data_IF_238270727290
#
_entry.id   IF_238270727290
#
_cell.length_a   1.000
_cell.length_b   1.000
_cell.length_c   1.000
_cell.angle_alpha   90.00
_cell.angle_beta   90.00
_cell.angle_gamma   90.00
#
_symmetry.space_group_name_H-M   'P 1'
#
loop_
_entity.id
_entity.type
_entity.pdbx_description
1 polymer ?
#
# COMPACT_ATOMS: atom_id res chain seq x y z
N UNK A 1 5.17 17.55 -25.19
CA UNK A 1 5.92 17.73 -23.98
C UNK A 1 5.05 19.01 -23.16
N UNK A 2 4.05 18.21 -22.26
CA UNK A 2 3.58 19.09 -20.99
C UNK A 2 2.96 17.93 -20.16
N UNK A 3 3.57 17.59 -19.34
CA UNK A 3 3.33 16.90 -18.50
C UNK A 3 3.23 16.89 -16.93
N UNK A 4 4.05 17.97 -16.38
CA UNK A 4 4.88 18.01 -15.01
C UNK A 4 3.49 18.80 -14.10
N UNK A 5 1.98 19.24 -14.69
CA UNK A 5 1.18 20.03 -14.02
C UNK A 5 0.42 19.25 -12.81
N UNK A 6 0.36 17.95 -12.68
CA UNK A 6 -0.45 17.67 -12.18
C UNK A 6 0.04 17.26 -10.63
N UNK A 7 1.07 16.58 -10.26
CA UNK A 7 1.77 16.55 -8.81
C UNK A 7 1.77 17.49 -8.43
N UNK A 8 2.35 18.55 -9.05
CA UNK A 8 2.45 19.91 -8.35
C UNK A 8 0.98 20.42 -7.84
N UNK A 9 0.56 20.70 -9.01
CA UNK A 9 -1.37 21.22 -8.72
C UNK A 9 -1.68 20.83 -7.76
N UNK A 10 -1.32 18.96 -7.21
CA UNK A 10 -1.86 18.24 -6.26
C UNK A 10 -1.37 18.70 -5.02
N UNK A 11 0.08 18.69 -5.08
CA UNK A 11 0.81 19.08 -4.21
C UNK A 11 0.79 20.61 -3.42
N UNK A 12 0.97 21.51 -4.62
CA UNK A 12 0.04 22.52 -4.14
C UNK A 12 -1.16 23.20 -3.65
N UNK A 13 -2.48 22.37 -4.31
CA UNK A 13 -3.88 22.60 -3.67
C UNK A 13 -3.33 21.95 -2.39
N UNK A 14 -3.01 20.83 -2.02
CA UNK A 14 -2.17 20.57 -0.72
C UNK A 14 -2.08 21.53 0.13
N UNK A 15 -1.11 22.02 -0.26
CA UNK A 15 -0.05 22.93 0.27
C UNK A 15 -0.89 24.25 0.50
N UNK A 16 -1.58 24.63 -0.48
CA UNK A 16 -2.16 26.24 -0.77
C UNK A 16 -3.68 25.82 0.04
N UNK A 17 -4.37 24.49 0.45
CA UNK A 17 -5.20 24.38 1.29
C UNK A 17 -5.16 24.29 3.33
N UNK A 18 -3.74 23.96 3.12
CA UNK A 18 -2.94 24.37 4.38
C UNK A 18 -2.54 25.40 4.93
N UNK A 19 -2.92 26.27 5.47
CA UNK A 19 -2.66 27.43 6.27
C UNK A 19 -1.72 26.37 7.49
N UNK A 20 -0.54 27.02 7.66
CA UNK A 20 0.22 26.64 9.05
C UNK A 20 -0.51 25.93 10.08
N UNK A 21 -2.00 26.58 10.27
CA UNK A 21 -2.70 25.74 11.49
C UNK A 21 -3.03 24.15 10.62
N UNK A 22 -3.12 23.79 9.69
CA UNK A 22 -3.63 22.30 9.64
C UNK A 22 -2.60 21.36 9.18
N UNK A 23 -1.16 22.02 9.60
CA UNK A 23 -0.10 21.50 9.85
C UNK A 23 -0.42 20.49 11.30
N UNK A 24 -0.14 22.24 11.99
CA UNK A 24 -0.23 22.21 12.89
C UNK A 24 -0.95 20.99 14.13
N UNK A 25 -2.16 20.79 13.63
CA UNK A 25 -3.32 19.90 14.21
C UNK A 25 -2.98 18.28 13.77
N UNK A 26 -2.65 18.01 12.56
CA UNK A 26 -1.69 16.76 12.02
C UNK A 26 -0.78 16.68 13.22
N UNK A 27 -0.07 17.46 13.06
CA UNK A 27 1.40 17.26 13.95
C UNK A 27 1.12 17.12 15.45
N UNK A 28 -0.29 18.07 16.01
CA UNK A 28 -0.33 17.64 17.35
C UNK A 28 -1.51 16.66 17.93
N UNK A 29 -2.07 16.23 16.72
CA UNK A 29 -2.98 14.80 16.38
C UNK A 29 -1.73 13.52 16.77
N UNK A 30 -0.71 13.24 16.08
CA UNK A 30 0.49 12.77 15.96
C UNK A 30 1.79 12.95 17.31
N UNK A 31 1.46 13.80 17.37
CA UNK A 31 2.17 14.20 19.02
C UNK A 31 1.08 13.78 20.39
N UNK A 32 0.02 14.01 20.01
CA UNK A 32 -0.85 13.42 21.17
C UNK A 32 -1.34 11.98 21.33
N UNK A 33 -0.72 11.45 20.26
CA UNK A 33 -0.79 10.36 19.77
C UNK A 33 -1.03 9.47 21.25
N UNK A 34 -1.93 8.68 21.65
CA UNK A 34 -2.51 7.61 22.40
C UNK A 34 -2.06 6.70 22.54
N UNK A 35 -1.06 5.78 22.98
CA UNK A 35 -0.39 5.04 23.10
C UNK A 35 -0.97 3.82 21.44
N UNK A 36 -0.12 3.48 20.79
CA UNK A 36 -0.92 2.66 19.61
C UNK A 36 -1.61 1.69 20.15
N UNK A 37 -2.79 0.89 19.60
CA UNK A 37 -3.50 -0.11 20.51
C UNK A 37 -2.87 -1.45 20.13
N UNK A 38 -2.44 -1.55 21.54
CA UNK A 38 -1.14 -3.04 21.30
C UNK A 38 -2.11 -4.02 20.99
N UNK A 39 -3.41 -4.31 20.88
CA UNK A 39 -4.06 -4.88 20.05
C UNK A 39 -3.65 -5.52 18.45
N UNK A 40 -3.45 -3.95 18.04
CA UNK A 40 -2.70 -3.88 16.55
C UNK A 40 -1.42 -4.17 16.31
N UNK A 41 -0.57 -4.12 17.03
CA UNK A 41 0.93 -4.21 17.01
C UNK A 41 0.70 -5.75 17.48
N UNK A 42 0.31 -6.40 18.02
CA UNK A 42 -0.29 -7.70 18.70
C UNK A 42 -0.36 -8.83 17.77
N UNK A 43 -1.52 -8.32 16.34
CA UNK A 43 -1.76 -9.02 15.71
C UNK A 43 -1.14 -8.92 14.73
N UNK A 44 -0.59 -7.46 14.45
CA UNK A 44 0.75 -7.51 13.31
C UNK A 44 2.11 -8.45 13.52
N UNK A 45 2.38 -8.45 14.73
CA UNK A 45 3.86 -8.73 15.19
C UNK A 45 3.20 -10.21 14.82
N UNK A 46 2.48 -10.95 15.37
CA UNK A 46 1.56 -12.70 14.99
C UNK A 46 1.40 -13.05 13.91
N UNK A 47 1.29 -11.92 13.13
CA UNK A 47 0.98 -12.32 11.67
C UNK A 47 2.22 -12.79 10.69
N UNK A 48 3.54 -11.73 10.77
CA UNK A 48 4.50 -11.67 10.28
C UNK A 48 5.20 -12.86 10.76
N UNK A 49 5.44 -13.43 12.32
CA UNK A 49 6.19 -14.30 12.75
C UNK A 49 5.36 -15.59 12.37
N UNK A 50 4.02 -15.84 11.77
CA UNK A 50 3.42 -17.01 11.43
C UNK A 50 3.71 -17.12 10.21
N UNK A 51 3.07 -15.76 9.22
CA UNK A 51 3.60 -16.22 7.50
C UNK A 51 5.03 -16.48 7.37
N UNK A 52 6.18 -15.21 7.80
CA UNK A 52 6.96 -15.54 7.35
C UNK A 52 7.89 -16.78 7.71
N UNK A 53 7.84 -17.89 6.68
CA UNK A 53 8.56 -19.17 6.57
C UNK A 53 9.14 -19.63 5.42
N UNK A 54 10.12 -20.71 5.37
CA UNK A 54 10.81 -21.00 4.36
C UNK A 54 12.24 -20.99 4.43
N UNK A 55 12.47 -20.76 3.10
CA UNK A 55 14.21 -20.48 3.68
C UNK A 55 14.69 -19.35 3.09
N UNK A 56 13.67 -19.43 1.84
CA UNK A 56 14.00 -18.17 0.97
C UNK A 56 13.10 -16.90 1.61
N UNK A 57 13.47 -15.47 1.90
CA UNK A 57 12.73 -14.49 2.66
C UNK A 57 13.36 -13.35 1.98
N UNK A 58 12.03 -12.36 1.19
CA UNK A 58 11.77 -10.97 1.00
C UNK A 58 11.28 -9.89 1.66
N UNK A 59 11.17 -8.93 1.97
CA UNK A 59 10.38 -7.92 2.10
C UNK A 59 10.68 -6.94 1.22
N UNK A 60 9.60 -6.73 0.65
CA UNK A 60 9.40 -5.13 -0.39
C UNK A 60 9.12 -3.98 0.27
N UNK A 61 9.68 -2.79 0.01
CA UNK A 61 9.62 -1.71 0.53
C UNK A 61 8.95 -1.29 -0.92
N UNK A 62 7.43 -0.85 -0.42
CA UNK A 62 6.26 -0.09 -1.51
C UNK A 62 5.85 0.91 -1.08
N UNK A 63 6.74 2.41 -1.11
CA UNK A 63 6.38 3.63 -0.73
C UNK A 63 5.30 4.27 -1.59
N UNK A 64 5.78 3.98 -2.96
CA UNK A 64 5.02 4.82 -4.14
C UNK A 64 4.68 3.24 -4.93
N UNK A 65 3.39 4.09 -6.07
CA UNK A 65 2.79 3.11 -6.90
C UNK A 65 3.63 2.96 -7.74
N UNK A 66 4.65 3.82 -8.59
CA UNK A 66 5.96 3.22 -9.27
C UNK A 66 5.39 1.94 -10.07
N UNK A 67 4.00 2.44 -10.96
CA UNK A 67 3.58 1.53 -12.04
C UNK A 67 3.25 -0.19 -11.51
N UNK A 68 3.03 -0.35 -9.97
CA UNK A 68 2.87 -1.77 -9.33
C UNK A 68 4.04 -2.51 -9.18
N UNK A 69 5.65 -1.74 -9.27
CA UNK A 69 6.59 -2.47 -9.53
C UNK A 69 6.89 -3.27 -7.97
N UNK A 70 6.06 -2.93 -6.86
CA UNK A 70 5.97 -3.57 -5.71
C UNK A 70 5.33 -5.06 -5.93
N UNK A 71 4.30 -5.22 -6.38
CA UNK A 71 3.36 -6.27 -6.94
C UNK A 71 4.16 -6.59 -7.72
N UNK A 72 4.64 -6.54 -8.89
CA UNK A 72 5.50 -6.89 -10.04
C UNK A 72 6.50 -7.85 -9.57
N UNK A 73 7.32 -7.10 -8.42
CA UNK A 73 8.71 -7.79 -7.96
C UNK A 73 8.50 -8.85 -7.07
N UNK A 74 7.32 -8.55 -6.51
CA UNK A 74 6.86 -9.57 -5.60
C UNK A 74 6.60 -10.90 -6.14
N UNK A 75 5.25 -11.03 -7.50
CA UNK A 75 5.16 -11.80 -8.38
C UNK A 75 6.55 -12.29 -9.17
N UNK A 76 7.60 -11.37 -9.67
CA UNK A 76 8.84 -11.87 -10.41
C UNK A 76 9.78 -12.63 -9.45
N UNK A 77 9.79 -12.53 -8.21
CA UNK A 77 10.24 -13.28 -6.97
C UNK A 77 9.62 -14.68 -7.45
N UNK A 78 8.50 -14.72 -7.21
CA UNK A 78 7.85 -16.48 -7.19
C UNK A 78 8.10 -16.91 -8.28
N UNK A 79 7.91 -16.16 -9.81
CA UNK A 79 8.45 -16.87 -10.92
C UNK A 79 9.72 -17.12 -10.81
N UNK A 80 10.42 -16.78 -10.81
CA UNK A 80 12.22 -16.72 -10.60
C UNK A 80 12.52 -17.93 -9.87
N UNK A 81 12.18 -17.85 -8.58
CA UNK A 81 12.39 -19.11 -7.66
C UNK A 81 11.99 -20.18 -7.63
N UNK A 82 10.71 -20.24 -8.73
CA UNK A 82 9.91 -21.46 -9.07
C UNK A 82 11.04 -22.08 -10.49
N UNK A 83 11.56 -21.41 -11.27
CA UNK A 83 12.15 -21.55 -12.42
C UNK A 83 13.40 -21.83 -11.94
N UNK A 84 13.87 -21.66 -10.98
CA UNK A 84 15.17 -21.99 -10.07
C UNK A 84 14.81 -23.76 -9.38
N UNK A 85 13.69 -24.00 -8.90
CA UNK A 85 13.36 -25.32 -8.52
C UNK A 85 12.69 -25.22 -6.73
N UNK A 86 12.66 -23.72 -6.58
CA UNK A 86 12.28 -23.56 -5.19
C UNK A 86 10.45 -23.27 -5.30
N UNK A 87 10.08 -24.19 -4.29
CA UNK A 87 8.53 -24.69 -4.60
C UNK A 87 7.89 -23.36 -3.42
N UNK A 88 6.61 -22.44 -3.99
CA UNK A 88 6.12 -21.47 -3.08
C UNK A 88 6.26 -21.92 -1.58
N UNK A 89 6.28 -23.08 -0.72
CA UNK A 89 6.18 -23.21 0.42
C UNK A 89 7.91 -23.26 1.15
N UNK A 90 8.53 -22.73 0.62
CA UNK A 90 10.06 -22.69 0.57
C UNK A 90 10.22 -21.43 0.68
N UNK A 91 9.03 -20.10 0.32
CA UNK A 91 9.47 -18.92 0.26
C UNK A 91 8.64 -18.33 0.67
N UNK A 92 9.16 -16.87 1.01
CA UNK A 92 8.09 -15.87 1.56
C UNK A 92 8.65 -14.58 0.84
N UNK A 93 7.52 -14.02 0.13
CA UNK A 93 7.67 -12.43 -0.33
C UNK A 93 6.68 -11.69 0.95
N UNK A 94 7.16 -10.52 1.65
CA UNK A 94 6.24 -9.68 2.03
C UNK A 94 6.32 -8.06 1.33
N UNK A 95 5.39 -7.89 0.90
CA UNK A 95 5.17 -6.63 0.28
C UNK A 95 4.28 -5.79 0.92
N UNK A 96 5.07 -4.58 1.54
CA UNK A 96 4.30 -3.78 2.58
C UNK A 96 4.02 -1.98 1.74
N UNK A 97 3.03 -2.12 1.71
CA UNK A 97 2.28 -0.99 0.81
C UNK A 97 2.04 0.17 1.63
N UNK A 98 2.96 1.26 1.37
CA UNK A 98 2.80 2.79 2.51
C UNK A 98 2.92 3.73 1.72
N UNK A 99 2.97 4.84 2.62
CA UNK A 99 3.03 6.05 1.77
C UNK A 99 1.89 6.30 0.58
N UNK A 100 2.56 6.02 -0.58
CA UNK A 100 1.23 6.52 -1.80
C UNK A 100 0.71 5.57 -2.70
N UNK A 101 1.12 4.40 -1.98
CA UNK A 101 0.92 3.08 -2.34
C UNK A 101 0.01 1.90 -1.70
N UNK A 102 -0.75 3.00 -0.38
CA UNK A 102 -1.52 2.37 0.12
C UNK A 102 -2.84 2.19 -0.48
N UNK A 103 -3.29 2.87 -1.84
CA UNK A 103 -4.79 2.68 -2.46
C UNK A 103 -4.43 1.14 -3.12
N UNK A 104 -3.35 0.58 -3.34
CA UNK A 104 -3.16 -0.85 -4.15
C UNK A 104 -4.06 -2.12 -2.56
N UNK A 105 -4.20 -1.50 -1.30
CA UNK A 105 -4.35 -2.60 -0.40
C UNK A 105 -6.29 -1.92 -0.60
N UNK A 106 -6.96 -1.65 -1.08
CA UNK A 106 -8.24 -0.92 -1.02
C UNK A 106 -8.96 -1.72 -2.11
N UNK A 107 -10.48 -1.93 -1.98
CA UNK A 107 -11.41 -2.13 -2.67
C UNK A 107 -11.85 -0.94 -3.45
N UNK A 108 -12.51 -1.44 -4.86
CA UNK A 108 -13.26 -0.44 -5.98
C UNK A 108 -14.19 0.70 -5.60
N UNK A 109 -14.60 0.44 -4.64
CA UNK A 109 -15.58 1.52 -4.17
C UNK A 109 -14.88 2.84 -3.63
N UNK A 110 -13.94 2.63 -2.95
CA UNK A 110 -12.69 3.77 -2.26
C UNK A 110 -12.26 4.42 -3.51
N UNK A 111 -11.87 3.67 -4.81
CA UNK A 111 -10.71 4.36 -5.84
C UNK A 111 -11.69 4.87 -6.66
N UNK A 112 -13.22 4.97 -6.59
CA UNK A 112 -13.52 5.76 -7.02
C UNK A 112 -14.31 7.20 -6.55
N UNK A 113 -15.04 6.58 -5.09
CA UNK A 113 -15.26 7.55 -4.51
C UNK A 113 -14.06 8.81 -3.74
N UNK A 114 -13.28 8.47 -3.64
CA UNK A 114 -12.09 9.27 -3.21
C UNK A 114 -11.30 9.22 -4.65
N UNK A 115 -11.49 9.39 -5.74
CA UNK A 115 -10.28 9.47 -6.83
C UNK A 115 -9.22 8.75 -6.56
N UNK A 116 -8.73 7.64 -6.22
CA UNK A 116 -7.51 7.52 -5.74
C UNK A 116 -6.73 7.74 -7.06
N UNK A 117 -6.78 6.87 -8.24
CA UNK A 117 -6.27 7.31 -9.30
C UNK A 117 -5.74 8.50 -9.94
N UNK A 118 -6.55 10.03 -9.49
CA UNK A 118 -6.44 11.04 -9.57
C UNK A 118 -5.18 11.98 -8.63
N UNK A 119 -5.70 11.30 -7.19
CA UNK A 119 -5.08 11.50 -5.64
C UNK A 119 -3.86 11.28 -5.72
N UNK A 120 -3.32 9.45 -6.41
CA UNK A 120 -2.00 9.12 -5.72
C UNK A 120 -1.03 8.96 -7.29
N UNK A 121 -2.22 9.91 -8.62
CA UNK A 121 -1.16 9.73 -9.86
C UNK A 121 -0.75 8.29 -10.26
N UNK A 122 -2.49 7.35 -10.40
CA UNK A 122 -2.23 6.16 -10.89
C UNK A 122 -3.18 5.86 -12.11
N UNK A 123 -2.47 5.41 -13.45
CA UNK A 123 -3.19 5.74 -14.79
C UNK A 123 -3.74 4.13 -14.86
N UNK A 124 -4.88 3.59 -15.36
CA UNK A 124 -5.48 3.05 -15.73
C UNK A 124 -4.54 2.12 -17.03
N UNK A 125 -4.18 1.11 -17.18
CA UNK A 125 -2.98 1.07 -18.33
C UNK A 125 -4.46 0.33 -19.61
N UNK A 126 -5.40 0.30 -19.75
CA UNK A 126 -6.11 0.27 -20.25
C UNK A 126 -7.00 1.49 -21.16
N UNK A 127 -7.53 2.18 -20.05
CA UNK A 127 -8.42 3.63 -20.87
C UNK A 127 -7.38 5.02 -20.60
N UNK A 128 -6.13 4.55 -19.89
CA UNK A 128 -5.09 5.85 -20.32
C UNK A 128 -5.14 7.05 -19.05
N UNK A 129 -6.14 6.75 -18.33
CA UNK A 129 -6.78 7.70 -17.79
C UNK A 129 -6.54 7.55 -16.00
N UNK A 130 -7.21 8.52 -15.28
CA UNK A 130 -7.09 8.08 -13.65
C UNK A 130 -7.75 7.03 -13.16
N UNK A 131 -6.88 5.69 -12.66
CA UNK A 131 -7.65 4.83 -12.67
C UNK A 131 -8.60 5.08 -11.36
N UNK A 132 -9.66 4.05 -11.54
CA UNK A 132 -11.26 4.05 -11.07
C UNK A 132 -11.61 3.00 -10.27
N UNK A 133 -10.91 2.41 -10.08
CA UNK A 133 -10.42 0.74 -9.51
C UNK A 133 -9.52 0.22 -9.12
N UNK A 134 -8.83 -0.52 -8.19
CA UNK A 134 -7.80 -1.13 -7.79
C UNK A 134 -7.65 -2.08 -9.16
N UNK A 135 -6.63 -1.78 -9.88
CA UNK A 135 -6.34 -2.69 -11.15
C UNK A 135 -5.20 -3.77 -10.86
N UNK A 136 -4.76 -3.62 -9.65
CA UNK A 136 -3.90 -4.77 -8.86
C UNK A 136 -4.03 -5.38 -7.85
N UNK A 137 -5.27 -5.88 -7.62
CA UNK A 137 -5.72 -7.33 -6.45
C UNK A 137 -6.29 -7.92 -7.18
N UNK A 138 -7.20 -7.76 -8.02
CA UNK A 138 -7.67 -8.94 -9.38
C UNK A 138 -7.91 -8.59 -10.53
N UNK A 139 -6.57 -8.40 -11.08
CA UNK A 139 -6.23 -7.35 -12.70
C UNK A 139 -7.15 -8.13 -13.35
N UNK A 140 -7.41 -7.35 -14.59
CA UNK A 140 -8.01 -7.81 -15.71
C UNK A 140 -7.11 -7.83 -16.74
N UNK A 141 -7.07 -8.43 -17.91
CA UNK A 141 -6.60 -8.60 -19.19
C UNK A 141 -6.15 -6.89 -19.69
N UNK A 142 -4.99 -6.49 -19.54
CA UNK A 142 -4.27 -5.67 -19.56
C UNK A 142 -4.01 -4.42 -18.53
N UNK A 143 -4.49 -4.96 -17.40
CA UNK A 143 -3.98 -3.94 -16.16
C UNK A 143 -2.76 -4.16 -15.78
N UNK A 144 -1.74 -4.87 -16.26
CA UNK A 144 -0.34 -4.94 -16.23
C UNK A 144 0.29 -4.69 -17.42
N UNK A 145 1.38 -4.70 -17.57
CA UNK A 145 2.64 -3.84 -18.62
C UNK A 145 2.27 -5.32 -19.64
N UNK A 146 2.79 -6.27 -19.09
CA UNK A 146 2.88 -7.92 -19.53
C UNK A 146 1.80 -9.04 -19.57
N UNK A 147 1.67 -10.14 -19.81
CA UNK A 147 0.58 -10.61 -19.83
C UNK A 147 1.13 -11.95 -18.52
N UNK A 148 0.38 -12.56 -18.04
CA UNK A 148 0.72 -13.68 -17.13
C UNK A 148 1.54 -13.10 -15.45
N UNK A 149 1.54 -11.61 -15.17
CA UNK A 149 1.53 -11.27 -13.89
C UNK A 149 0.11 -11.46 -12.63
N UNK A 150 0.37 -12.04 -11.71
CA UNK A 150 -0.04 -12.20 -10.93
C UNK A 150 -0.62 -11.05 -9.73
N UNK A 151 -1.96 -10.73 -9.60
CA UNK A 151 -2.41 -10.05 -8.41
C UNK A 151 -1.95 -10.04 -7.32
N UNK A 152 -2.54 -9.48 -6.58
CA UNK A 152 -2.40 -9.27 -4.72
C UNK A 152 -2.92 -10.66 -4.85
N UNK A 153 -4.48 -11.09 -4.68
CA UNK A 153 -4.83 -11.77 -4.21
C UNK A 153 -4.53 -13.51 -4.55
N UNK A 154 -4.09 -13.26 -6.02
CA UNK A 154 -3.41 -14.83 -6.62
C UNK A 154 -1.84 -14.94 -5.79
N UNK A 155 -1.01 -13.63 -5.49
CA UNK A 155 0.27 -14.05 -4.74
C UNK A 155 -0.07 -14.50 -3.33
N UNK A 156 -1.27 -13.48 -2.83
CA UNK A 156 -1.42 -14.54 -1.69
C UNK A 156 -1.67 -15.93 -1.03
N UNK A 157 -2.49 -16.09 -2.06
CA UNK A 157 -2.93 -17.71 -2.45
C UNK A 157 -1.42 -18.45 -2.74
N UNK A 158 -0.56 -17.83 -3.34
CA UNK A 158 0.37 -18.56 -3.12
C UNK A 158 1.80 -18.64 -1.99
N UNK A 159 0.86 -17.56 -0.79
CA UNK A 159 2.16 -17.57 0.55
C UNK A 159 2.79 -16.32 0.96
N UNK A 160 2.43 -15.21 -0.36
CA UNK A 160 2.96 -14.19 -0.14
C UNK A 160 1.97 -13.09 0.81
N UNK A 161 2.83 -12.50 1.46
CA UNK A 161 2.36 -11.47 2.59
C UNK A 161 1.68 -10.06 2.08
N UNK A 162 0.54 -9.67 2.27
CA UNK A 162 0.57 -8.22 1.92
C UNK A 162 0.30 -7.20 3.44
N UNK A 163 0.78 -5.90 3.30
CA UNK A 163 0.13 -5.47 4.68
C UNK A 163 0.00 -4.13 3.97
N UNK A 164 -0.43 -3.07 4.66
CA UNK A 164 -0.80 -1.64 4.67
C UNK A 164 -0.48 -1.21 6.17
N UNK A 165 -0.45 0.49 5.51
CA UNK A 165 0.67 1.30 7.02
C UNK A 165 -0.59 1.82 7.16
N UNK A 166 -1.15 1.53 8.86
CA UNK A 166 -2.41 2.40 9.49
C UNK A 166 -1.87 3.73 9.07
N UNK A 167 -0.39 4.29 10.09
CA UNK A 167 0.25 5.78 10.17
C UNK A 167 -0.28 6.68 8.54
N UNK A 168 0.12 5.75 7.26
CA UNK A 168 -0.51 6.55 6.49
C UNK A 168 -1.65 6.90 5.64
N UNK A 169 -2.57 5.78 6.27
CA UNK A 169 -4.13 5.68 6.20
C UNK A 169 -4.68 7.14 6.89
N UNK A 170 -4.05 7.16 8.18
CA UNK A 170 -4.42 7.78 9.08
C UNK A 170 -3.78 9.46 8.70
N UNK A 171 -2.78 9.44 7.92
CA UNK A 171 -2.33 10.81 7.63
C UNK A 171 -3.24 11.26 6.20
N UNK A 172 -3.04 10.32 5.56
CA UNK A 172 -4.22 10.64 4.05
C UNK A 172 -5.29 10.73 4.27
N UNK A 173 -6.10 9.99 5.54
CA UNK A 173 -7.25 10.12 5.28
C UNK A 173 -8.20 12.00 6.29
N UNK A 174 -6.93 12.30 6.90
CA UNK A 174 -7.04 13.65 7.24
C UNK A 174 -6.76 14.56 6.35
N UNK A 175 -5.84 14.25 5.13
CA UNK A 175 -5.86 15.25 3.74
C UNK A 175 -6.96 15.19 3.34
N UNK A 176 -7.58 14.42 2.53
CA UNK A 176 -8.92 13.92 2.26
C UNK A 176 -10.13 14.72 2.55
N UNK A 177 -10.12 14.65 4.54
CA UNK A 177 -11.22 15.18 5.45
C UNK A 177 -11.07 16.51 5.00
N UNK A 178 -9.82 17.20 4.80
CA UNK A 178 -9.92 18.60 4.61
C UNK A 178 -10.25 19.00 3.39
N UNK A 179 -9.90 18.25 2.19
CA UNK A 179 -10.36 18.47 0.74
C UNK A 179 -12.31 18.50 0.81
N UNK A 180 -12.53 17.31 1.26
CA UNK A 180 -13.98 17.08 1.36
C UNK A 180 -14.77 17.57 1.98
N UNK A 181 -14.62 18.04 3.63
CA UNK A 181 -15.02 19.25 3.98
C UNK A 181 -15.71 17.78 4.88
N UNK A 182 -15.13 16.92 5.27
CA UNK A 182 -15.73 15.59 5.99
C UNK A 182 -14.93 15.98 7.33
N UNK A 183 -15.28 14.41 8.22
CA UNK A 183 -14.28 14.05 9.52
C UNK A 183 -13.32 13.45 8.73
N UNK A 184 -12.21 13.02 9.69
CA UNK A 184 -11.21 11.98 9.56
C UNK A 184 -11.00 11.01 10.05
N UNK A 185 -11.71 11.04 10.80
CA UNK A 185 -12.05 9.93 11.58
C UNK A 185 -13.55 8.76 10.86
N UNK A 186 -13.97 9.51 10.27
CA UNK A 186 -14.73 8.60 9.31
C UNK A 186 -14.45 8.19 7.69
N UNK A 187 -13.34 9.09 7.49
CA UNK A 187 -13.12 8.51 6.24
C UNK A 187 -11.87 7.23 6.47
N UNK A 188 -11.37 7.79 7.88
CA UNK A 188 -10.37 6.00 8.26
C UNK A 188 -10.83 5.28 8.29
N UNK A 189 -11.85 5.52 8.93
CA UNK A 189 -12.75 4.34 9.61
C UNK A 189 -13.63 3.20 7.91
N UNK A 190 -13.94 4.56 7.29
CA UNK A 190 -14.21 3.60 5.93
C UNK A 190 -13.07 3.36 4.65
N UNK A 191 -11.87 3.51 4.87
CA UNK A 191 -10.98 2.80 4.51
C UNK A 191 -10.43 1.88 4.70
N UNK A 192 -10.34 1.79 6.27
CA UNK A 192 -10.01 0.89 7.17
C UNK A 192 -10.74 -0.24 6.80
N UNK A 193 -12.00 -0.05 6.53
CA UNK A 193 -13.04 -1.24 6.68
C UNK A 193 -12.87 -1.82 4.93
N UNK A 194 -12.58 -0.58 4.04
CA UNK A 194 -12.93 -1.00 2.82
C UNK A 194 -11.61 -1.72 2.43
N UNK A 195 -10.33 -2.14 3.39
CA UNK A 195 -9.03 -2.82 2.89
C UNK A 195 -9.46 -4.41 2.59
N UNK A 196 -8.59 -4.53 1.05
CA UNK A 196 -9.23 -5.88 0.87
C UNK A 196 -8.55 -7.16 1.18
N UNK A 197 -9.29 -8.41 1.36
CA UNK A 197 -8.84 -9.52 2.22
C UNK A 197 -7.58 -9.52 2.04
N UNK A 198 -7.17 -10.33 3.19
CA UNK A 198 -6.08 -10.92 3.29
C UNK A 198 -4.81 -10.01 3.63
N UNK A 199 -4.86 -8.87 3.29
CA UNK A 199 -4.03 -8.01 3.59
C UNK A 199 -4.22 -6.92 4.91
N UNK A 200 -2.91 -7.72 5.46
CA UNK A 200 -3.08 -7.10 7.25
C UNK A 200 -2.81 -5.56 7.39
N UNK A 201 -3.00 -4.36 7.68
CA UNK A 201 -3.27 -4.06 8.62
C UNK A 201 -2.16 -3.74 9.87
N UNK A 202 -0.85 -2.87 9.45
CA UNK A 202 0.20 -3.00 10.42
C UNK A 202 0.08 -1.00 11.19
N UNK A 203 0.66 -1.43 12.25
CA UNK A 203 1.29 -0.03 12.76
C UNK A 203 1.84 1.37 11.92
N UNK A 204 2.95 0.72 11.42
CA UNK A 204 3.34 1.62 10.02
C UNK A 204 3.97 0.76 9.01
N UNK A 205 4.65 0.93 7.86
CA UNK A 205 5.05 0.26 6.66
C UNK A 205 6.89 0.51 7.36
N UNK A 206 7.33 1.07 8.07
CA UNK A 206 8.28 1.29 8.54
C UNK A 206 8.20 0.77 10.03
N UNK A 207 8.04 0.30 10.68
CA UNK A 207 7.43 -0.74 11.98
C UNK A 207 7.97 -2.17 11.14
N UNK A 208 7.03 -2.65 9.96
CA UNK A 208 6.71 -3.55 9.55
C UNK A 208 7.96 -4.19 8.59
N UNK A 209 8.85 -3.07 8.17
CA UNK A 209 10.04 -3.07 7.50
C UNK A 209 10.93 -3.73 8.14
N UNK A 210 10.83 -3.17 9.17
CA UNK A 210 12.23 -3.61 10.49
C UNK A 210 11.37 -5.17 11.41
N UNK A 211 10.41 -5.34 11.50
CA UNK A 211 10.00 -6.92 11.65
C UNK A 211 9.65 -7.80 10.83
N UNK A 212 9.96 -7.22 9.82
CA UNK A 212 10.38 -8.75 8.78
C UNK A 212 11.93 -9.20 8.33
N UNK A 213 12.60 -7.65 8.44
CA UNK A 213 13.83 -7.91 8.47
C UNK A 213 14.55 -8.89 10.19
N UNK A 214 13.82 -8.80 11.07
CA UNK A 214 14.27 -9.52 11.96
C UNK A 214 13.67 -10.81 11.93
N UNK A 215 12.62 -10.87 11.27
CA UNK A 215 12.47 -12.77 11.18
C UNK A 215 13.07 -12.94 10.00
N UNK A 216 14.01 -13.10 9.39
CA UNK A 216 14.94 -13.34 8.56
C UNK A 216 14.55 -12.43 7.27
N UNK A 217 14.08 -12.12 6.82
CA UNK A 217 13.57 -11.30 5.35
C UNK A 217 14.80 -10.37 4.90
N UNK A 218 15.69 -10.37 3.33
CA UNK A 218 16.28 -9.66 2.72
C UNK A 218 15.36 -8.52 2.67
N UNK A 219 15.94 -7.05 1.97
CA UNK A 219 15.16 -6.11 1.98
C UNK A 219 15.59 -6.10 0.69
N UNK A 220 14.39 -5.20 -0.45
CA UNK A 220 14.41 -4.71 -1.64
C UNK A 220 13.95 -3.12 -1.55
N UNK A 221 13.93 -2.11 -1.97
CA UNK A 221 13.02 -1.13 -2.13
C UNK A 221 13.00 -1.06 -3.41
N UNK A 222 11.32 -0.88 -3.59
CA UNK A 222 10.68 -1.00 -4.33
C UNK A 222 9.40 0.31 -4.38
N UNK A 223 10.13 1.53 -4.28
CA UNK A 223 9.47 2.63 -4.84
C UNK A 223 9.91 3.56 -5.91
N UNK A 224 10.95 3.12 -6.92
CA UNK A 224 11.57 3.73 -7.77
C UNK A 224 12.51 5.38 -7.58
#
# INVERSE_FOLDING_TARGET
MKTSNSRRKFIEKLAAGTTLAGFSSISLALEAATPMDSKLINDSDAWLKKGIKGKHKIVYDGPEPHDAYPIIWTWAYYLTNNQTGTPDDDMTGVCILRHNAIPFAMKDELWSKYKFGEAFNITDNISKAPAIRNPYYEPKDGDYPLPGIDGIKKLQERGALFCVCDLAITVFSGFFAQNMNLKAEDIKAEWTAGICPGIQIVPSGVWALGRAQEYGCGYIYAGG
#
